data_IF_640851586457
#
_entry.id   IF_640851586457
#
_cell.length_a   1.000
_cell.length_b   1.000
_cell.length_c   1.000
_cell.angle_alpha   90.00
_cell.angle_beta   90.00
_cell.angle_gamma   90.00
#
_symmetry.space_group_name_H-M   'P 1'
#
loop_
_entity.id
_entity.type
_entity.pdbx_description
1 polymer ?
#
# COMPACT_ATOMS: atom_id res chain seq x y z
N UNK A 1 21.91 -15.68 -8.87
CA UNK A 1 20.68 -15.63 -9.05
C UNK A 1 20.52 -14.38 -8.51
N UNK A 2 20.89 -13.30 -9.85
CA UNK A 2 20.97 -12.09 -9.09
C UNK A 2 19.43 -11.30 -10.12
N UNK A 3 18.44 -10.90 -9.26
CA UNK A 3 17.15 -10.48 -9.59
C UNK A 3 17.33 -9.10 -9.38
N UNK A 4 17.15 -8.45 -10.64
CA UNK A 4 17.08 -6.88 -11.24
C UNK A 4 16.40 -6.14 -10.60
N UNK A 5 16.58 -5.19 -9.87
CA UNK A 5 16.28 -4.42 -9.49
C UNK A 5 15.93 -2.81 -9.66
N UNK A 6 16.05 -2.84 -11.57
CA UNK A 6 15.59 -2.03 -12.41
C UNK A 6 14.27 -1.91 -13.04
N UNK A 7 13.73 -2.34 -12.78
CA UNK A 7 12.44 -2.29 -13.56
C UNK A 7 11.42 -1.06 -13.45
N UNK A 8 11.80 -0.49 -11.83
CA UNK A 8 10.03 0.57 -11.50
C UNK A 8 10.69 1.32 -12.08
N UNK A 9 11.56 2.18 -12.66
CA UNK A 9 11.73 3.47 -13.29
C UNK A 9 11.29 3.73 -14.44
N UNK A 10 11.06 2.69 -14.88
CA UNK A 10 10.61 2.96 -16.81
C UNK A 10 9.19 3.09 -16.96
N UNK A 11 8.52 2.69 -16.26
CA UNK A 11 7.26 2.89 -16.50
C UNK A 11 6.73 4.44 -17.08
N UNK A 12 6.98 4.94 -16.67
CA UNK A 12 6.74 6.38 -17.29
C UNK A 12 7.56 6.64 -18.54
N UNK A 13 8.43 5.94 -18.86
CA UNK A 13 9.16 6.28 -20.54
C UNK A 13 8.74 4.96 -21.17
N UNK A 14 7.73 4.00 -20.64
CA UNK A 14 7.54 3.32 -21.69
C UNK A 14 6.24 3.73 -22.95
N UNK A 15 5.96 4.69 -23.25
CA UNK A 15 4.55 5.34 -23.89
C UNK A 15 5.43 5.41 -25.14
N UNK A 16 7.00 5.35 -25.59
CA UNK A 16 7.69 4.51 -26.83
C UNK A 16 7.26 3.19 -26.97
N UNK A 17 7.24 2.29 -26.36
CA UNK A 17 6.73 0.89 -26.49
C UNK A 17 5.20 1.01 -26.76
N UNK A 18 4.33 1.85 -25.90
CA UNK A 18 2.85 1.86 -26.27
C UNK A 18 2.66 2.38 -28.01
N UNK A 19 3.29 3.22 -28.24
CA UNK A 19 3.47 3.72 -29.67
C UNK A 19 3.90 2.69 -30.69
N UNK A 20 4.89 2.07 -30.04
CA UNK A 20 5.30 1.17 -30.89
C UNK A 20 4.62 -0.16 -31.31
N UNK A 21 3.77 -0.62 -29.84
CA UNK A 21 2.54 -1.99 -30.10
C UNK A 21 1.62 -1.07 -30.96
N UNK A 22 1.22 -0.46 -30.73
CA UNK A 22 0.05 0.03 -31.94
C UNK A 22 0.65 0.37 -33.41
N UNK A 23 1.75 1.03 -33.62
CA UNK A 23 2.69 0.56 -34.97
C UNK A 23 2.64 -0.49 -35.49
N UNK A 24 2.89 -1.53 -34.46
CA UNK A 24 2.91 -2.95 -35.13
C UNK A 24 2.09 -3.43 -35.23
N UNK A 25 0.65 -3.20 -34.80
CA UNK A 25 -0.56 -3.89 -34.87
C UNK A 25 -1.26 -3.05 -36.13
N UNK A 26 -0.95 -1.99 -36.47
CA UNK A 26 -1.22 -1.30 -37.86
C UNK A 26 -0.25 -2.12 -38.93
N UNK A 27 1.01 -2.37 -38.64
CA UNK A 27 1.44 -2.49 -39.70
C UNK A 27 1.28 -4.43 -39.84
N UNK A 28 0.82 -5.19 -39.26
CA UNK A 28 0.32 -6.30 -38.94
C UNK A 28 -1.29 -6.18 -39.95
N UNK A 29 -1.87 -5.49 -39.64
CA UNK A 29 -3.02 -5.29 -40.58
C UNK A 29 -3.19 -5.09 -41.53
N UNK A 30 -2.02 -3.89 -42.13
CA UNK A 30 -2.05 -3.96 -43.61
C UNK A 30 -0.98 -4.90 -44.40
N UNK A 31 -0.33 -5.71 -43.37
CA UNK A 31 0.45 -6.58 -44.23
C UNK A 31 -0.01 -7.66 -45.46
N UNK A 32 0.60 -7.90 -46.47
CA UNK A 32 0.15 -9.16 -47.26
C UNK A 32 1.23 -9.86 -47.73
N UNK A 33 0.95 -11.33 -47.20
CA UNK A 33 2.23 -11.69 -47.68
C UNK A 33 3.01 -11.63 -46.57
N UNK A 34 3.01 -11.42 -45.13
CA UNK A 34 3.99 -10.67 -44.35
C UNK A 34 5.12 -8.97 -45.06
N UNK A 35 4.34 -8.51 -45.84
CA UNK A 35 5.37 -7.32 -46.59
C UNK A 35 4.45 -6.67 -46.29
N UNK A 36 5.21 -4.87 -46.07
CA UNK A 36 4.65 -3.82 -46.10
C UNK A 36 4.82 -2.87 -46.78
N UNK A 37 4.22 -2.13 -47.65
CA UNK A 37 5.12 -1.06 -48.55
C UNK A 37 5.30 -0.06 -47.55
N UNK A 38 6.60 0.52 -48.02
CA UNK A 38 6.87 1.34 -47.43
C UNK A 38 6.04 2.75 -47.50
N UNK A 39 5.67 2.74 -48.55
CA UNK A 39 4.36 3.97 -48.86
C UNK A 39 3.37 4.13 -47.86
N UNK A 40 2.84 2.71 -47.25
CA UNK A 40 1.85 2.65 -46.20
C UNK A 40 2.24 3.06 -45.01
N UNK A 41 4.00 1.87 -44.73
CA UNK A 41 4.62 2.69 -43.53
C UNK A 41 5.05 4.42 -43.13
N UNK A 42 4.86 5.15 -44.06
CA UNK A 42 4.66 6.50 -44.14
C UNK A 42 3.98 6.89 -44.03
N UNK A 43 2.79 6.10 -44.68
CA UNK A 43 1.26 6.70 -43.95
C UNK A 43 1.06 6.93 -42.21
N UNK A 44 1.02 5.45 -42.04
CA UNK A 44 1.02 4.95 -40.84
C UNK A 44 1.92 5.88 -39.62
N UNK A 45 3.43 6.17 -39.81
CA UNK A 45 3.76 6.88 -39.21
C UNK A 45 3.60 8.17 -39.26
N UNK A 46 3.10 8.88 -40.36
CA UNK A 46 2.19 10.05 -40.79
C UNK A 46 0.81 10.59 -39.38
N UNK A 47 -0.05 9.16 -39.56
CA UNK A 47 -0.99 9.24 -38.65
C UNK A 47 -0.73 9.19 -37.36
N UNK A 48 0.51 7.94 -36.64
CA UNK A 48 0.78 8.48 -35.24
C UNK A 48 1.37 9.49 -35.02
N UNK A 49 1.15 10.23 -35.56
CA UNK A 49 2.16 11.55 -35.27
C UNK A 49 1.97 12.28 -35.25
N UNK A 50 0.09 12.75 -35.44
CA UNK A 50 -0.54 13.64 -35.61
C UNK A 50 -1.71 13.47 -34.40
N UNK A 51 -1.62 12.27 -33.92
CA UNK A 51 -2.38 12.09 -32.31
C UNK A 51 -3.84 11.39 -32.58
N UNK A 52 -4.08 10.63 -33.57
CA UNK A 52 -4.99 10.02 -33.96
C UNK A 52 -5.91 9.45 -32.29
N UNK A 53 -7.39 9.96 -32.16
CA UNK A 53 -7.97 9.00 -30.86
C UNK A 53 -8.35 7.72 -30.86
N UNK A 54 -7.55 7.13 -31.83
CA UNK A 54 -7.15 5.90 -31.01
C UNK A 54 -6.09 5.66 -29.69
N UNK A 55 -5.09 6.57 -29.81
CA UNK A 55 -4.38 6.83 -28.79
C UNK A 55 -4.83 7.13 -27.89
N UNK A 56 -6.09 7.64 -27.69
CA UNK A 56 -5.85 8.39 -26.63
C UNK A 56 -6.36 7.72 -25.38
N UNK A 57 -6.91 6.15 -25.28
CA UNK A 57 -7.50 5.86 -23.80
C UNK A 57 -5.81 5.36 -23.74
N UNK A 58 -5.25 5.34 -24.20
CA UNK A 58 -3.81 4.41 -24.10
C UNK A 58 -2.48 5.30 -22.97
N UNK A 59 -2.81 6.71 -23.95
CA UNK A 59 -2.50 7.78 -23.05
C UNK A 59 -2.73 8.29 -22.19
N UNK A 60 -4.36 7.86 -21.68
CA UNK A 60 -4.89 8.66 -20.57
C UNK A 60 -4.40 7.12 -19.39
N UNK A 61 -4.37 6.02 -19.59
CA UNK A 61 -4.20 4.87 -19.18
C UNK A 61 -2.71 5.37 -18.60
N UNK A 62 -1.49 5.32 -19.48
CA UNK A 62 -0.62 5.43 -18.97
C UNK A 62 0.01 6.74 -18.03
N UNK A 63 -0.61 7.63 -18.47
CA UNK A 63 -0.64 9.02 -17.57
C UNK A 63 -1.66 8.49 -16.25
N UNK A 64 -2.33 7.74 -16.50
CA UNK A 64 -2.98 7.61 -14.65
C UNK A 64 -2.06 6.69 -13.73
N UNK A 65 -1.22 5.82 -14.77
CA UNK A 65 -0.11 5.00 -13.91
C UNK A 65 0.63 5.73 -13.40
N UNK A 66 1.27 6.55 -14.41
CA UNK A 66 2.39 7.49 -14.34
C UNK A 66 1.81 8.27 -13.06
N UNK A 67 1.29 9.10 -13.33
CA UNK A 67 0.88 9.78 -12.41
C UNK A 67 0.54 8.85 -10.76
N UNK A 68 -0.11 8.15 -10.90
CA UNK A 68 -0.18 7.28 -9.34
C UNK A 68 1.39 6.65 -9.11
N UNK A 69 2.44 6.91 -9.98
CA UNK A 69 3.71 6.78 -9.38
C UNK A 69 4.47 7.47 -9.22
N UNK A 70 4.25 8.49 -9.47
CA UNK A 70 4.81 10.11 -9.28
C UNK A 70 3.93 11.10 -8.33
N UNK A 71 2.80 10.69 -7.98
CA UNK A 71 1.97 11.08 -6.81
C UNK A 71 2.61 10.14 -5.48
N UNK A 72 3.38 9.53 -5.65
CA UNK A 72 3.74 8.89 -4.37
C UNK A 72 4.97 9.77 -3.84
N UNK A 73 5.18 10.46 -2.74
CA UNK A 73 5.66 11.42 -2.17
C UNK A 73 7.43 10.56 -2.54
N UNK A 74 8.24 11.67 -3.20
CA UNK A 74 9.63 11.50 -3.22
C UNK A 74 10.39 11.99 -2.12
N UNK A 75 10.93 11.13 -1.45
CA UNK A 75 11.78 11.87 -0.50
C UNK A 75 11.78 10.91 0.81
N UNK A 76 12.10 11.23 2.08
CA UNK A 76 11.00 10.85 3.79
C UNK A 76 10.17 10.72 3.75
N UNK A 77 9.53 11.74 2.90
CA UNK A 77 8.14 11.68 2.72
C UNK A 77 7.19 10.51 2.19
N UNK A 78 7.34 9.77 1.52
CA UNK A 78 7.27 8.49 0.91
C UNK A 78 7.48 6.99 1.68
N UNK A 79 8.56 7.51 2.62
CA UNK A 79 8.76 6.41 4.05
C UNK A 79 7.33 6.29 4.91
N UNK A 80 7.13 7.94 5.01
CA UNK A 80 6.08 8.06 5.86
C UNK A 80 4.71 7.87 5.01
N UNK A 81 4.21 7.34 4.26
CA UNK A 81 2.98 7.41 3.65
C UNK A 81 1.99 6.23 4.58
N UNK A 82 1.78 6.08 5.52
CA UNK A 82 1.12 4.70 6.25
C UNK A 82 1.43 5.15 7.33
N UNK A 83 1.41 6.37 8.33
CA UNK A 83 1.46 6.47 9.62
C UNK A 83 0.80 6.03 10.53
N UNK A 84 -0.98 5.60 10.23
CA UNK A 84 -1.57 4.81 11.13
C UNK A 84 -1.89 2.96 11.20
N UNK A 85 -1.00 2.78 9.95
CA UNK A 85 -0.85 1.45 10.09
C UNK A 85 0.83 1.24 10.95
N UNK A 86 1.89 2.38 10.60
CA UNK A 86 2.95 2.05 11.80
C UNK A 86 2.60 2.50 12.99
N UNK A 87 1.67 2.80 13.50
CA UNK A 87 0.79 3.03 14.90
C UNK A 87 0.25 2.10 15.49
N UNK A 88 -0.26 1.43 14.21
CA UNK A 88 -1.21 0.17 14.92
C UNK A 88 0.05 -1.09 14.51
N UNK A 89 1.17 -0.71 14.15
CA UNK A 89 2.26 -2.01 14.81
C UNK A 89 3.05 -1.55 16.05
N UNK A 90 3.23 -0.58 16.99
CA UNK A 90 3.80 -0.17 17.45
C UNK A 90 3.94 -1.39 18.72
N UNK A 91 2.49 -1.77 19.57
CA UNK A 91 2.31 -2.66 20.29
C UNK A 91 3.27 -3.67 19.88
N UNK A 92 3.10 -3.94 18.76
CA UNK A 92 3.71 -5.60 18.75
C UNK A 92 5.14 -5.84 18.22
N UNK A 93 5.99 -4.98 17.91
CA UNK A 93 7.32 -4.32 17.41
C UNK A 93 8.04 -5.48 18.18
N UNK A 94 7.78 -5.70 19.61
CA UNK A 94 8.69 -6.65 20.13
C UNK A 94 8.32 -8.03 20.19
N UNK A 95 7.26 -8.46 19.68
CA UNK A 95 6.40 -10.09 18.77
C UNK A 95 7.34 -10.33 16.94
N UNK A 96 7.61 -8.99 16.69
CA UNK A 96 7.96 -9.10 15.45
C UNK A 96 9.36 -9.74 14.87
N UNK A 97 9.00 -11.16 14.13
CA UNK A 97 10.13 -11.87 13.45
C UNK A 97 10.50 -13.03 14.37
N UNK A 98 9.76 -12.89 15.96
CA UNK A 98 9.99 -14.28 16.82
C UNK A 98 8.52 -14.67 16.43
N UNK A 99 7.40 -14.31 17.50
CA UNK A 99 5.77 -15.00 17.23
C UNK A 99 5.20 -14.19 16.35
N UNK A 100 5.45 -13.05 15.44
CA UNK A 100 4.68 -12.66 14.24
C UNK A 100 5.83 -12.46 13.06
N UNK A 101 5.79 -13.29 11.75
CA UNK A 101 6.28 -13.32 10.65
C UNK A 101 5.90 -11.80 10.33
N UNK A 102 6.79 -11.18 9.92
CA UNK A 102 6.67 -9.75 8.71
C UNK A 102 5.39 -10.12 7.64
N UNK A 103 5.77 -11.67 7.13
CA UNK A 103 4.53 -11.57 6.09
C UNK A 103 3.63 -11.12 6.58
N UNK A 104 3.11 -11.91 7.27
CA UNK A 104 1.65 -11.70 8.01
C UNK A 104 1.33 -10.59 8.57
N UNK A 105 2.16 -9.39 8.42
CA UNK A 105 1.50 -8.34 8.64
C UNK A 105 0.13 -8.00 7.96
N UNK A 106 0.13 -8.18 6.50
CA UNK A 106 -1.09 -7.98 5.58
C UNK A 106 -1.92 -8.65 6.34
N UNK A 107 -2.17 -9.65 7.29
CA UNK A 107 -3.40 -10.73 7.64
C UNK A 107 -3.94 -9.87 9.02
N UNK A 108 -2.90 -9.09 9.90
CA UNK A 108 -3.00 -8.38 10.89
C UNK A 108 -3.90 -7.06 10.54
N UNK A 109 -3.33 -5.86 9.39
CA UNK A 109 -3.84 -5.41 8.92
C UNK A 109 -5.17 -5.56 7.82
N UNK A 110 -5.23 -6.50 7.68
CA UNK A 110 -7.02 -6.69 7.06
C UNK A 110 -7.37 -6.91 8.51
N UNK A 111 -7.47 -7.78 9.30
CA UNK A 111 -8.40 -7.81 10.78
C UNK A 111 -8.66 -6.14 11.14
N UNK A 112 -7.41 -5.41 10.91
CA UNK A 112 -7.40 -3.72 12.12
C UNK A 112 -8.85 -3.43 10.82
N UNK A 113 -8.53 -3.32 9.72
CA UNK A 113 -9.27 -2.75 8.64
C UNK A 113 -11.33 -2.91 8.90
N UNK A 114 -10.79 -4.36 8.70
CA UNK A 114 -12.17 -5.14 8.94
C UNK A 114 -12.79 -4.44 10.72
N UNK A 115 -12.18 -4.40 11.94
CA UNK A 115 -12.69 -4.51 13.11
C UNK A 115 -12.86 -3.10 13.08
N UNK A 116 -12.56 -2.35 12.98
CA UNK A 116 -12.80 -1.03 12.64
C UNK A 116 -13.69 0.06 12.00
N UNK A 117 -13.95 -1.03 10.78
CA UNK A 117 -14.85 -0.48 9.39
C UNK A 117 -14.54 0.93 8.85
N UNK A 118 -14.99 1.25 7.98
CA UNK A 118 -14.45 2.29 6.92
C UNK A 118 -14.45 3.70 7.30
N UNK A 119 -15.57 3.78 8.22
CA UNK A 119 -15.83 5.40 8.53
C UNK A 119 -14.37 5.71 9.51
N UNK A 120 -14.48 4.80 10.84
CA UNK A 120 -13.52 4.82 11.57
C UNK A 120 -12.49 4.70 11.49
N UNK A 121 -12.08 3.77 10.88
CA UNK A 121 -10.31 3.80 9.73
C UNK A 121 -9.86 5.19 9.60
N UNK A 122 -10.75 5.59 8.39
CA UNK A 122 -10.45 6.50 7.62
C UNK A 122 -10.56 7.76 8.47
N UNK A 123 -11.02 8.13 9.59
CA UNK A 123 -11.37 8.91 10.57
C UNK A 123 -9.60 8.70 10.97
N UNK A 124 -9.00 7.79 11.52
CA UNK A 124 -7.74 7.24 12.35
C UNK A 124 -7.22 7.75 11.59
N UNK A 125 -7.11 7.32 10.43
CA UNK A 125 -5.74 7.39 9.60
C UNK A 125 -5.93 8.90 8.61
N UNK A 126 -6.74 9.58 8.61
CA UNK A 126 -6.26 11.08 8.59
C UNK A 126 -6.10 12.04 9.99
N UNK A 127 -6.21 11.79 11.12
CA UNK A 127 -5.85 12.55 12.50
C UNK A 127 -4.60 11.75 12.49
N UNK A 128 -4.23 10.64 12.30
CA UNK A 128 -2.18 10.61 12.02
C UNK A 128 -2.01 11.35 10.93
N UNK A 129 -2.13 11.26 9.89
CA UNK A 129 -2.16 12.22 8.58
C UNK A 129 -1.96 13.88 8.90
N UNK A 130 -2.70 14.23 9.67
CA UNK A 130 -3.02 15.64 10.04
C UNK A 130 -1.58 15.77 11.31
N UNK A 131 -1.32 14.60 12.39
CA UNK A 131 -0.60 14.63 13.06
C UNK A 131 1.13 15.06 12.34
N UNK A 132 1.30 13.83 11.30
CA UNK A 132 2.65 14.23 10.79
C UNK A 132 2.68 15.03 10.32
N UNK A 133 1.70 16.22 9.45
CA UNK A 133 1.55 17.23 8.75
C UNK A 133 2.13 18.61 10.25
N UNK A 134 1.47 18.51 11.03
CA UNK A 134 1.85 19.69 12.12
C UNK A 134 3.51 19.13 12.63
N UNK A 135 3.63 17.90 12.87
CA UNK A 135 5.21 17.67 13.25
C UNK A 135 6.23 18.23 12.28
N UNK A 136 6.05 17.76 10.96
CA UNK A 136 6.71 18.11 9.56
C UNK A 136 7.05 19.77 9.69
N UNK A 137 5.75 20.87 9.94
CA UNK A 137 5.85 21.88 10.26
C UNK A 137 6.82 22.48 11.56
N UNK A 138 7.32 21.09 12.44
CA UNK A 138 7.82 21.54 13.79
C UNK A 138 9.31 21.71 13.16
N UNK A 139 9.35 20.39 12.91
CA UNK A 139 10.90 19.66 13.33
C UNK A 139 10.93 19.03 11.41
N UNK A 140 10.27 20.07 10.27
CA UNK A 140 11.19 19.72 8.91
C UNK A 140 11.26 18.66 8.53
N UNK A 141 12.53 18.91 8.56
CA UNK A 141 14.01 17.70 7.36
C UNK A 141 13.64 16.44 9.20
N UNK A 142 14.31 16.71 9.81
CA UNK A 142 14.47 16.28 11.14
C UNK A 142 13.47 15.27 11.81
N UNK A 143 12.18 15.60 10.90
CA UNK A 143 11.10 14.60 12.11
C UNK A 143 11.65 13.10 12.01
N UNK A 144 11.16 12.19 12.81
CA UNK A 144 11.42 10.62 12.89
C UNK A 144 10.64 10.26 13.14
N UNK A 145 10.15 8.66 13.28
CA UNK A 145 8.94 8.04 13.98
C UNK A 145 9.08 8.35 15.59
N UNK A 146 10.34 8.63 16.37
CA UNK A 146 9.98 9.11 17.80
C UNK A 146 9.78 9.97 17.89
N UNK A 147 9.64 10.91 17.04
CA UNK A 147 9.06 12.36 17.84
C UNK A 147 7.23 12.35 17.22
N UNK A 148 6.85 11.28 16.54
CA UNK A 148 5.68 10.96 16.61
C UNK A 148 5.15 10.23 17.41
N UNK A 149 6.20 9.05 17.84
CA UNK A 149 5.54 8.08 19.22
C UNK A 149 5.83 8.69 20.26
N UNK A 150 6.51 9.76 20.06
CA UNK A 150 6.35 10.83 21.60
C UNK A 150 5.31 11.69 21.80
N UNK A 151 4.84 11.93 20.74
CA UNK A 151 3.77 13.04 20.71
C UNK A 151 2.12 12.67 21.25
N UNK A 152 1.78 12.95 22.73
CA UNK A 152 0.54 12.59 23.15
C UNK A 152 -0.89 12.52 22.42
N UNK A 153 -0.92 12.99 21.10
CA UNK A 153 -1.71 12.92 20.14
C UNK A 153 -1.90 11.52 19.58
N UNK A 154 -0.51 10.76 18.92
CA UNK A 154 -0.97 9.70 18.59
C UNK A 154 -0.80 8.66 19.80
N UNK A 155 -0.49 8.73 20.97
CA UNK A 155 -1.06 7.45 22.28
C UNK A 155 -2.52 7.90 22.47
N UNK A 156 -3.13 9.30 21.77
CA UNK A 156 -4.71 9.11 21.94
C UNK A 156 -5.24 8.79 20.51
N UNK A 157 -5.25 8.78 19.75
CA UNK A 157 -5.25 8.14 18.09
C UNK A 157 -4.79 6.43 18.75
N UNK A 158 -4.26 5.86 19.40
CA UNK A 158 -3.83 4.48 19.11
C UNK A 158 -4.39 3.92 20.67
N UNK A 159 -4.96 4.66 21.37
CA UNK A 159 -6.14 4.06 22.34
C UNK A 159 -7.32 4.06 22.11
N UNK A 160 -7.97 5.22 21.13
CA UNK A 160 -9.42 5.02 20.36
C UNK A 160 -9.34 3.84 19.68
N UNK A 161 -8.09 3.32 18.72
CA UNK A 161 -8.53 2.45 17.63
C UNK A 161 -8.12 0.58 18.36
N UNK A 162 -7.17 1.09 19.70
CA UNK A 162 -7.63 -0.09 20.50
C UNK A 162 -8.95 -0.45 21.40
N UNK A 163 -9.59 0.69 21.62
CA UNK A 163 -10.53 0.50 22.03
C UNK A 163 -11.39 -0.35 21.58
N UNK A 164 -11.65 0.34 19.99
CA UNK A 164 -12.81 -0.42 19.15
C UNK A 164 -12.55 -1.81 18.88
N UNK A 165 -10.91 -2.05 18.60
CA UNK A 165 -10.60 -3.38 18.33
C UNK A 165 -11.33 -4.41 19.44
N UNK A 166 -10.92 -3.65 20.70
CA UNK A 166 -10.80 -4.95 21.88
C UNK A 166 -12.58 -5.06 21.82
N UNK A 167 -13.27 -3.78 21.92
CA UNK A 167 -15.07 -3.93 22.02
C UNK A 167 -15.64 -5.12 20.84
N UNK A 168 -14.61 -5.34 19.98
CA UNK A 168 -14.70 -6.44 18.81
C UNK A 168 -14.43 -7.73 19.46
N UNK A 169 -13.26 -7.81 19.83
CA UNK A 169 -12.54 -8.87 20.32
C UNK A 169 -13.50 -9.82 21.50
N UNK A 170 -14.57 -8.79 22.30
CA UNK A 170 -14.81 -9.37 23.44
C UNK A 170 -16.34 -9.68 23.14
N UNK A 171 -16.60 -9.42 21.70
CA UNK A 171 -18.31 -9.85 20.94
C UNK A 171 -17.76 -11.51 20.31
N UNK A 172 -18.87 -12.15 20.89
CA UNK A 172 -18.92 -13.38 20.76
C UNK A 172 -18.38 -14.57 19.33
N UNK A 173 -18.39 -13.35 17.98
CA UNK A 173 -17.88 -13.02 16.95
C UNK A 173 -16.22 -13.08 16.79
N UNK A 174 -16.00 -12.65 17.68
CA UNK A 174 -14.68 -11.22 17.64
C UNK A 174 -13.48 -12.26 17.77
N UNK A 175 -13.51 -13.68 18.97
CA UNK A 175 -11.89 -14.66 18.41
C UNK A 175 -12.36 -15.46 17.34
N UNK A 176 -13.59 -15.70 16.55
CA UNK A 176 -13.97 -16.54 15.48
C UNK A 176 -13.20 -15.59 14.58
N UNK A 177 -13.40 -14.34 14.83
CA UNK A 177 -12.73 -13.13 13.22
C UNK A 177 -11.25 -12.97 13.54
N UNK A 178 -11.19 -12.96 14.61
CA UNK A 178 -9.30 -13.10 14.62
C UNK A 178 -8.12 -13.90 14.22
N UNK A 179 -8.66 -15.30 14.80
CA UNK A 179 -8.51 -16.62 14.21
C UNK A 179 -8.59 -16.81 12.66
N UNK A 180 -9.88 -16.26 11.94
CA UNK A 180 -9.93 -16.44 10.66
C UNK A 180 -8.90 -15.46 9.39
N UNK A 181 -8.27 -14.47 10.14
CA UNK A 181 -7.81 -13.31 8.91
C UNK A 181 -6.52 -13.91 10.14
N UNK A 182 -6.21 -13.81 11.32
CA UNK A 182 -4.59 -14.33 11.73
C UNK A 182 -4.07 -15.71 11.24
N UNK A 183 -4.83 -16.87 11.39
CA UNK A 183 -4.89 -18.22 11.04
C UNK A 183 -4.32 -18.63 10.01
N UNK A 184 -4.29 -17.83 8.68
CA UNK A 184 -4.25 -18.11 7.48
C UNK A 184 -2.71 -18.17 6.80
N UNK A 185 -2.13 -19.36 6.48
CA UNK A 185 -0.80 -19.21 5.72
C UNK A 185 -0.78 -18.05 4.69
N UNK A 186 0.55 -17.61 4.27
CA UNK A 186 1.42 -16.42 3.43
C UNK A 186 2.35 -17.05 2.20
N UNK A 187 2.03 -17.27 1.30
CA UNK A 187 2.86 -17.66 0.05
C UNK A 187 3.61 -19.05 1.26
N UNK A 188 5.15 -19.38 1.46
CA UNK A 188 5.95 -20.19 1.93
C UNK A 188 5.37 -20.13 3.94
N UNK A 189 5.07 -18.59 4.10
CA UNK A 189 4.75 -18.31 5.75
C UNK A 189 4.12 -19.46 6.08
N UNK A 190 4.07 -20.09 7.51
CA UNK A 190 2.48 -21.47 7.53
C UNK A 190 2.05 -20.04 8.41
N UNK A 191 1.10 -20.81 8.78
CA UNK A 191 -0.29 -20.46 9.40
C UNK A 191 0.01 -20.31 11.05
N UNK A 192 0.08 -19.01 11.93
CA UNK A 192 0.06 -19.47 13.31
C UNK A 192 -0.61 -20.29 14.00
N UNK A 193 0.21 -20.80 14.66
CA UNK A 193 -0.36 -21.57 16.11
C UNK A 193 -1.52 -20.54 16.85
N UNK A 194 -2.00 -21.82 17.76
CA UNK A 194 -2.91 -21.21 18.39
C UNK A 194 -2.55 -20.45 19.52
N UNK A 195 -1.15 -20.96 20.48
CA UNK A 195 0.06 -19.75 21.37
C UNK A 195 -0.02 -18.43 20.70
N UNK A 196 0.28 -18.93 19.55
CA UNK A 196 1.17 -17.14 18.79
C UNK A 196 -0.17 -16.50 18.32
N UNK A 197 -1.36 -16.78 18.09
CA UNK A 197 -2.41 -16.07 17.97
C UNK A 197 -3.03 -15.39 19.58
N UNK A 198 -3.08 -16.03 20.32
CA UNK A 198 -3.24 -15.86 21.70
C UNK A 198 -2.17 -14.63 22.46
N UNK A 199 -1.39 -14.74 22.46
CA UNK A 199 0.37 -13.74 22.68
C UNK A 199 0.05 -12.81 21.80
N UNK A 200 -0.42 -12.78 20.96
CA UNK A 200 -0.78 -11.21 19.84
C UNK A 200 -1.71 -10.75 20.18
N UNK A 201 -2.81 -11.35 20.56
CA UNK A 201 -4.38 -10.74 20.97
C UNK A 201 -3.93 -10.48 22.58
N UNK A 202 -3.55 -11.17 23.55
CA UNK A 202 -3.01 -9.97 24.78
C UNK A 202 -1.99 -9.33 24.83
N UNK A 203 -1.18 -8.98 24.08
CA UNK A 203 -0.38 -7.70 23.95
C UNK A 203 -1.11 -7.09 23.12
N UNK A 204 -2.12 -6.87 22.49
CA UNK A 204 -2.96 -6.04 21.69
C UNK A 204 -4.35 -5.39 23.05
N UNK A 205 -4.58 -6.39 23.47
CA UNK A 205 -5.36 -6.25 25.11
C UNK A 205 -4.91 -5.35 26.30
N UNK A 206 -3.57 -6.11 26.41
CA UNK A 206 -3.03 -5.70 27.74
C UNK A 206 -2.60 -3.91 26.88
N UNK A 207 -1.91 -3.73 26.13
CA UNK A 207 -1.77 -2.35 25.67
C UNK A 207 -2.59 -1.54 26.05
N UNK A 208 -3.72 -2.01 25.03
CA UNK A 208 -5.05 -1.15 25.50
C UNK A 208 -5.76 -0.76 27.35
N UNK A 209 -5.31 -2.15 27.84
CA UNK A 209 -5.13 -1.50 29.49
C UNK A 209 -4.07 -0.51 29.91
N UNK A 210 -3.11 -0.56 29.41
CA UNK A 210 -2.01 0.07 30.24
C UNK A 210 -1.84 1.88 29.58
N UNK A 211 -2.81 2.09 28.02
CA UNK A 211 -3.17 2.97 27.90
C UNK A 211 -4.45 3.83 28.40
N UNK A 212 -5.28 3.38 29.09
CA UNK A 212 -6.55 3.03 29.73
C UNK A 212 -6.52 3.66 31.32
N UNK A 213 -5.23 3.27 31.59
CA UNK A 213 -5.01 3.79 33.45
C UNK A 213 -4.33 4.67 32.89
#
# INVERSE_FOLDING_TARGET
MEQNSCVSNRACHAISSVVLDVVQALLRERSVNGKVDLADVDRLIALVRRGPMSLDPAYAQQEERCRAQHSKPKGNVGARSNPFQRLMVRPLEPLLGQVLPRPLLAHYFAFVDVALGPAARDELDRDCRALIQALLVVHGNNLTWDHFYGDSRSTAILRRALAIITSILTQPHGPAMWRNHMGRPVGDTPALQAEQLKTILDCLLQTHHGLAA
#
